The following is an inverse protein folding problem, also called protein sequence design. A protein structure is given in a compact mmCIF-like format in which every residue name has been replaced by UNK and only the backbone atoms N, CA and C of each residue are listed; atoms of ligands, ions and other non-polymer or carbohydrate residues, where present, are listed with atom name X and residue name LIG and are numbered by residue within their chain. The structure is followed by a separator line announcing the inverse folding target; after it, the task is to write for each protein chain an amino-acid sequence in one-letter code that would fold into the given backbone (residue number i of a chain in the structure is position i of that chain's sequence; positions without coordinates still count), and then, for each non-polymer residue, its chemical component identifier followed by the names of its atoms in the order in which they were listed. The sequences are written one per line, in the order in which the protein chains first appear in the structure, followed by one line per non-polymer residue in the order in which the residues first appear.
data_IF_152711241905
#
_entry.id   IF_152711241905
#
_cell.length_a   1.000
_cell.length_b   1.000
_cell.length_c   1.000
_cell.angle_alpha   90.00
_cell.angle_beta   90.00
_cell.angle_gamma   90.00
#
_symmetry.space_group_name_H-M   'P 1'
#
loop_
_entity.id
_entity.type
_entity.pdbx_description
1 polymer ?
#
# COMPACT_ATOMS: atom_id res chain seq x y z
N UNK A 1 39.21 56.99 9.23
CA UNK A 1 40.04 55.22 9.32
C UNK A 1 40.74 55.31 8.56
N UNK A 2 41.39 54.90 8.39
CA UNK A 2 42.75 54.52 7.50
C UNK A 2 42.18 53.64 6.27
N UNK A 3 42.12 54.07 4.86
CA UNK A 3 42.03 53.13 3.83
C UNK A 3 43.06 52.10 4.16
N UNK A 4 42.25 51.25 4.72
CA UNK A 4 43.21 49.44 4.29
C UNK A 4 43.95 49.61 2.96
N UNK A 5 45.03 50.21 2.45
CA UNK A 5 45.52 49.89 1.44
C UNK A 5 45.30 48.26 0.75
N UNK A 6 45.28 48.35 -0.68
CA UNK A 6 44.70 47.19 -1.31
C UNK A 6 46.27 46.71 -1.31
N UNK A 7 46.80 45.32 -1.01
CA UNK A 7 48.31 44.66 -0.61
C UNK A 7 48.68 44.64 -2.19
N UNK A 8 47.84 44.65 -3.57
CA UNK A 8 48.11 44.46 -4.85
C UNK A 8 48.77 45.62 -5.15
N UNK A 9 48.22 46.53 -4.89
CA UNK A 9 48.97 48.18 -5.25
C UNK A 9 49.68 48.42 -4.41
N UNK A 10 50.11 47.71 -3.58
CA UNK A 10 51.31 48.01 -2.85
C UNK A 10 52.52 47.75 -3.06
N UNK A 11 51.86 46.39 -3.45
CA UNK A 11 52.98 45.53 -4.31
C UNK A 11 53.42 45.84 -5.32
N UNK A 12 52.45 45.88 -6.59
CA UNK A 12 52.48 46.41 -8.04
C UNK A 12 53.74 47.85 -7.77
N UNK A 13 53.07 48.79 -7.09
CA UNK A 13 53.97 50.26 -6.91
C UNK A 13 55.31 49.93 -6.45
N UNK A 14 55.71 48.78 -5.41
CA UNK A 14 56.85 48.52 -4.86
C UNK A 14 57.95 47.56 -6.22
N UNK A 15 57.14 47.09 -7.04
CA UNK A 15 58.04 46.40 -8.05
C UNK A 15 58.23 47.35 -9.10
N UNK A 16 57.17 48.06 -9.44
CA UNK A 16 57.33 49.51 -10.80
C UNK A 16 58.37 50.19 -10.33
N UNK A 17 58.42 50.64 -8.95
CA UNK A 17 59.72 51.66 -8.62
C UNK A 17 60.68 50.88 -8.37
N UNK A 18 60.98 49.71 -8.67
CA UNK A 18 62.35 48.86 -8.64
C UNK A 18 62.85 48.24 -7.29
N UNK A 19 61.73 48.31 -6.44
CA UNK A 19 61.86 47.65 -4.90
C UNK A 19 61.74 46.29 -5.08
N UNK A 20 62.97 45.85 -4.94
CA UNK A 20 62.54 43.84 -3.79
C UNK A 20 61.86 44.03 -2.75
N UNK A 21 60.38 43.26 -3.27
CA UNK A 21 59.50 43.08 -2.45
C UNK A 21 60.30 41.12 -1.64
N UNK A 22 60.05 41.46 -1.03
CA UNK A 22 60.25 39.99 -0.24
C UNK A 22 58.94 39.32 0.68
N UNK A 23 58.44 38.60 0.30
CA UNK A 23 57.27 37.93 1.05
C UNK A 23 57.77 36.06 1.77
N UNK A 24 57.44 36.23 3.44
CA UNK A 24 57.36 35.19 4.09
C UNK A 24 56.78 33.70 3.53
N UNK A 25 57.39 33.23 3.24
CA UNK A 25 57.16 32.07 2.56
C UNK A 25 57.62 30.24 3.72
N UNK A 26 56.11 29.87 3.73
CA UNK A 26 56.71 28.73 4.59
C UNK A 26 56.60 27.07 4.18
N UNK A 27 57.80 27.40 4.21
CA UNK A 27 58.20 25.59 3.34
C UNK A 27 58.07 24.76 4.56
N UNK A 28 57.58 23.22 4.46
CA UNK A 28 57.53 22.35 5.36
C UNK A 28 56.81 22.27 6.68
N UNK A 29 55.80 23.03 6.50
CA UNK A 29 55.02 23.19 7.93
C UNK A 29 55.68 23.72 8.95
N UNK A 30 57.15 24.14 9.24
CA UNK A 30 58.50 24.59 10.22
C UNK A 30 59.04 25.30 9.70
N UNK A 31 59.42 25.54 8.30
CA UNK A 31 60.05 26.57 8.29
C UNK A 31 59.72 27.59 7.09
N UNK A 32 60.39 29.11 7.76
CA UNK A 32 59.88 30.26 7.04
C UNK A 32 61.35 31.05 6.46
N UNK A 33 61.25 31.08 5.11
CA UNK A 33 61.93 31.27 3.86
C UNK A 33 61.81 32.74 3.13
N UNK A 34 62.26 33.77 3.21
CA UNK A 34 61.96 35.22 1.96
C UNK A 34 62.28 35.24 1.25
N UNK A 35 61.60 34.78 0.21
CA UNK A 35 60.64 34.91 -1.58
C UNK A 35 61.57 36.07 -1.81
N UNK A 36 62.25 36.52 -2.84
CA UNK A 36 61.51 37.83 -3.69
C UNK A 36 60.87 37.49 -4.90
N UNK A 37 59.92 38.54 -4.77
CA UNK A 37 59.19 38.80 -6.22
C UNK A 37 59.64 39.01 -7.30
N UNK A 38 59.08 38.69 -8.34
CA UNK A 38 59.49 38.97 -9.67
C UNK A 38 58.68 39.83 -10.38
N UNK A 39 57.37 39.15 -9.83
CA UNK A 39 55.56 39.58 -10.94
C UNK A 39 54.44 38.89 -9.95
N UNK A 40 53.79 39.68 -10.24
CA UNK A 40 52.16 39.42 -9.29
C UNK A 40 51.72 37.97 -9.97
N UNK A 41 52.28 37.83 -11.64
CA UNK A 41 51.71 36.59 -11.88
C UNK A 41 52.26 35.51 -10.99
N UNK A 42 53.55 35.33 -10.54
CA UNK A 42 53.52 34.39 -9.85
C UNK A 42 52.76 33.97 -8.36
N UNK A 43 51.97 34.82 -7.90
CA UNK A 43 51.33 34.54 -6.57
C UNK A 43 49.84 33.66 -7.25
N UNK A 44 49.80 32.37 -6.91
CA UNK A 44 48.48 31.78 -6.79
C UNK A 44 47.85 31.37 -5.41
N UNK A 45 46.75 32.22 -5.08
CA UNK A 45 46.09 32.80 -3.96
C UNK A 45 45.38 31.30 -3.47
N UNK A 46 45.20 30.66 -2.66
CA UNK A 46 44.48 29.56 -1.90
C UNK A 46 43.79 29.95 -0.53
N UNK A 47 42.54 29.65 -0.33
CA UNK A 47 41.74 30.10 0.87
C UNK A 47 42.22 28.86 1.69
N UNK A 48 42.38 29.30 3.13
CA UNK A 48 42.20 28.34 4.63
C UNK A 48 40.90 27.81 4.91
N UNK A 49 39.87 28.16 4.27
CA UNK A 49 38.29 28.07 4.16
C UNK A 49 36.87 28.74 3.59
N UNK A 50 36.76 28.55 2.34
CA UNK A 50 35.60 28.89 1.53
C UNK A 50 34.11 28.91 2.57
N UNK A 51 33.46 29.82 1.95
CA UNK A 51 32.20 29.84 2.34
C UNK A 51 31.30 30.48 0.89
N UNK A 52 30.14 30.10 0.35
CA UNK A 52 29.20 30.91 -0.63
C UNK A 52 28.53 32.19 0.33
N UNK A 53 28.08 32.72 -0.36
CA UNK A 53 26.66 33.44 0.27
C UNK A 53 25.91 33.26 0.82
N UNK A 54 25.30 31.73 0.73
CA UNK A 54 24.39 31.07 1.48
C UNK A 54 24.84 30.61 2.77
N UNK A 55 26.22 30.21 2.60
CA UNK A 55 26.07 29.78 4.24
C UNK A 55 27.42 28.61 4.09
N UNK A 56 27.03 28.18 2.81
CA UNK A 56 27.41 26.73 2.60
C UNK A 56 29.32 26.87 2.46
N UNK A 57 29.72 25.68 3.63
CA UNK A 57 31.11 25.49 3.90
C UNK A 57 31.87 24.82 2.70
N UNK A 58 32.68 25.38 1.94
CA UNK A 58 33.89 24.55 0.96
C UNK A 58 34.87 23.21 2.00
N UNK A 59 34.05 22.34 1.72
CA UNK A 59 35.29 20.97 1.87
C UNK A 59 35.94 20.88 3.44
N UNK A 60 36.00 19.58 3.40
CA UNK A 60 36.48 18.94 4.86
C UNK A 60 37.61 18.33 4.79
N UNK A 61 39.02 18.26 4.43
CA UNK A 61 40.00 17.64 4.73
C UNK A 61 40.70 17.22 3.72
N UNK A 62 39.84 17.11 2.39
CA UNK A 62 40.62 17.07 0.99
C UNK A 62 39.97 17.58 0.26
N UNK A 63 39.76 18.43 0.13
CA UNK A 63 38.80 19.37 -0.67
C UNK A 63 38.81 19.61 -2.04
N UNK A 64 37.64 19.96 -2.94
CA UNK A 64 37.97 20.40 -4.27
C UNK A 64 39.00 21.06 -4.67
N UNK A 65 39.99 21.97 -4.24
CA UNK A 65 41.13 22.47 -4.12
C UNK A 65 42.04 21.60 -4.19
N UNK A 66 42.07 20.73 -3.50
CA UNK A 66 43.44 19.86 -3.16
C UNK A 66 43.75 18.95 -4.48
N UNK A 67 42.62 18.80 -4.64
CA UNK A 67 42.44 18.05 -6.97
C UNK A 67 42.97 19.45 -7.51
N UNK A 68 42.79 20.50 -7.27
CA UNK A 68 42.93 20.94 -8.10
C UNK A 68 44.36 22.31 -8.37
N UNK A 69 45.04 21.80 -6.98
CA UNK A 69 46.44 22.09 -6.57
C UNK A 69 47.08 20.67 -7.70
N UNK A 70 46.25 19.76 -7.79
CA UNK A 70 47.27 18.67 -8.57
C UNK A 70 47.58 18.78 -9.87
N UNK A 71 46.85 19.68 -10.23
CA UNK A 71 46.91 19.96 -12.28
C UNK A 71 47.62 21.05 -12.51
N UNK A 72 47.95 22.03 -11.24
CA UNK A 72 48.75 23.37 -11.32
C UNK A 72 50.56 22.97 -11.85
N UNK A 73 51.35 23.26 -13.01
CA UNK A 73 52.91 23.04 -12.67
C UNK A 73 53.70 23.84 -11.63
N UNK A 74 55.02 23.15 -11.38
CA UNK A 74 55.89 23.05 -10.44
C UNK A 74 56.04 24.75 -9.82
N UNK A 75 55.93 25.58 -10.53
CA UNK A 75 56.98 26.89 -10.39
C UNK A 75 55.99 27.58 -9.10
N UNK A 76 56.63 27.14 -7.94
CA UNK A 76 56.61 27.97 -6.92
C UNK A 76 55.30 28.47 -6.08
N UNK A 77 54.45 27.69 -5.68
CA UNK A 77 53.66 28.43 -4.80
C UNK A 77 53.20 28.86 -3.79
N UNK A 78 52.36 30.06 -3.95
CA UNK A 78 52.72 31.32 -2.13
C UNK A 78 51.35 31.04 -1.59
N UNK A 79 50.84 30.51 -0.83
CA UNK A 79 49.82 30.54 -0.35
C UNK A 79 49.28 31.85 0.41
N UNK A 80 48.61 33.08 0.13
CA UNK A 80 48.47 33.64 0.81
C UNK A 80 47.16 33.29 2.06
N UNK A 81 46.85 33.01 3.27
CA UNK A 81 45.86 32.48 3.85
C UNK A 81 44.90 33.93 4.84
N UNK A 82 43.76 34.08 3.87
CA UNK A 82 42.59 34.65 4.72
C UNK A 82 42.03 33.98 5.78
N UNK A 83 41.11 34.49 6.73
CA UNK A 83 40.05 33.61 7.07
C UNK A 83 39.18 33.54 6.36
N UNK A 84 38.46 33.91 5.19
CA UNK A 84 36.86 33.52 5.21
C UNK A 84 37.95 34.48 3.27
N UNK A 85 36.74 33.36 2.65
CA UNK A 85 36.80 34.13 1.26
C UNK A 85 34.90 33.17 0.79
N UNK A 86 34.57 34.61 0.17
CA UNK A 86 32.84 34.73 -0.61
C UNK A 86 33.12 34.50 -1.72
N UNK A 87 32.20 33.48 -2.28
CA UNK A 87 32.20 33.17 -4.10
C UNK A 87 30.65 33.74 -4.37
N UNK A 88 30.74 34.37 -5.56
CA UNK A 88 29.55 35.31 -6.58
C UNK A 88 28.90 34.17 -7.01
N UNK A 89 29.37 33.25 -7.49
CA UNK A 89 28.26 32.48 -8.36
C UNK A 89 27.77 31.15 -7.49
N UNK A 90 26.78 30.28 -7.52
CA UNK A 90 26.26 29.04 -6.99
C UNK A 90 26.91 27.86 -7.78
N UNK A 91 27.83 27.06 -6.50
CA UNK A 91 28.91 25.87 -6.56
C UNK A 91 28.10 25.65 -7.60
N UNK A 92 28.64 24.79 -8.90
CA UNK A 92 28.02 23.56 -9.89
C UNK A 92 28.20 22.42 -8.74
N UNK A 93 27.04 21.05 -8.63
CA UNK A 93 26.96 20.32 -7.59
C UNK A 93 27.75 19.31 -8.37
N UNK A 94 29.35 18.83 -7.69
CA UNK A 94 29.89 18.01 -8.78
C UNK A 94 28.83 16.43 -8.76
N UNK A 95 29.75 15.48 -9.74
CA UNK A 95 28.76 14.38 -10.10
C UNK A 95 28.53 13.63 -8.59
N UNK A 96 29.32 13.38 -7.72
CA UNK A 96 28.94 12.63 -6.46
C UNK A 96 28.01 13.18 -5.58
N UNK A 97 27.77 15.01 -5.47
CA UNK A 97 26.67 15.46 -4.90
C UNK A 97 25.18 15.30 -5.54
N UNK A 98 25.30 14.94 -6.86
CA UNK A 98 24.20 14.46 -7.65
C UNK A 98 24.17 13.04 -7.02
N UNK A 99 25.08 12.12 -7.02
CA UNK A 99 24.47 10.91 -6.38
C UNK A 99 23.91 10.22 -4.93
N UNK A 100 24.83 11.21 -4.56
CA UNK A 100 24.02 11.32 -2.88
C UNK A 100 22.45 12.07 -2.80
N UNK A 101 22.12 13.09 -3.68
CA UNK A 101 21.39 13.60 -3.63
C UNK A 101 20.00 12.65 -4.09
N UNK A 102 20.27 11.82 -5.52
CA UNK A 102 19.54 10.78 -5.78
C UNK A 102 19.41 9.77 -4.64
N UNK A 103 20.37 9.32 -3.75
CA UNK A 103 20.11 8.54 -3.08
C UNK A 103 19.07 8.92 -1.55
N UNK A 104 19.61 10.23 -1.35
CA UNK A 104 18.27 10.88 -0.44
C UNK A 104 17.21 10.98 -0.87
N UNK A 105 16.89 11.19 -2.28
CA UNK A 105 15.45 11.57 -3.19
C UNK A 105 14.73 9.87 -3.10
N UNK A 106 15.89 8.97 -2.83
CA UNK A 106 14.71 7.96 -2.99
C UNK A 106 14.27 7.28 -1.95
N UNK A 107 15.39 7.55 -0.72
CA UNK A 107 14.82 6.84 0.55
C UNK A 107 13.71 8.07 1.14
N UNK A 108 13.72 8.87 0.74
CA UNK A 108 12.78 10.21 1.37
C UNK A 108 11.85 9.53 0.71
N UNK A 109 11.55 9.32 -0.67
CA UNK A 109 10.43 8.77 -1.09
C UNK A 109 9.68 7.45 -0.48
N UNK A 110 10.57 6.41 -0.71
CA UNK A 110 10.56 5.54 0.25
C UNK A 110 9.81 5.71 1.30
N UNK A 111 10.45 6.49 2.54
CA UNK A 111 10.08 6.72 3.68
C UNK A 111 8.76 7.18 3.98
N UNK A 112 8.67 7.73 2.31
CA UNK A 112 7.34 8.57 2.19
C UNK A 112 5.81 7.97 1.77
N UNK A 113 6.19 7.09 0.88
CA UNK A 113 5.52 5.96 -0.03
C UNK A 113 5.27 4.86 1.08
N UNK A 114 6.26 4.61 2.01
CA UNK A 114 5.90 3.04 2.54
C UNK A 114 4.37 2.73 3.47
N UNK A 115 4.85 3.76 4.30
CA UNK A 115 2.82 4.02 4.99
C UNK A 115 2.27 3.78 4.94
N UNK A 116 2.09 4.32 3.64
CA UNK A 116 0.27 4.60 3.18
C UNK A 116 0.33 3.22 2.02
N UNK A 117 1.62 2.69 1.71
CA UNK A 117 1.06 1.31 0.92
C UNK A 117 0.78 0.16 1.67
N UNK A 118 1.78 0.41 2.60
CA UNK A 118 1.49 -0.81 4.03
C UNK A 118 0.02 -0.79 4.83
N UNK A 119 -0.23 0.25 4.80
CA UNK A 119 -1.81 0.66 5.73
C UNK A 119 -2.79 0.35 4.08
N UNK A 120 -2.36 0.36 3.06
CA UNK A 120 -3.41 -0.08 1.86
C UNK A 120 -4.27 -1.75 1.79
N UNK A 121 -3.05 -2.55 2.24
CA UNK A 121 -3.52 -3.68 2.35
C UNK A 121 -4.17 -4.01 3.42
N UNK A 122 -5.46 -5.27 2.99
CA UNK A 122 -6.36 -5.60 3.33
C UNK A 122 -5.20 -6.77 4.57
N UNK A 123 -6.12 -6.98 5.61
CA UNK A 123 -5.70 -7.67 6.81
C UNK A 123 -6.43 -9.13 6.66
N UNK A 124 -5.84 -10.19 7.02
CA UNK A 124 -6.61 -11.47 6.94
C UNK A 124 -6.68 -11.58 8.21
N UNK A 125 -7.31 -12.89 8.44
CA UNK A 125 -7.90 -13.38 9.85
C UNK A 125 -7.03 -13.34 10.49
N UNK A 126 -5.62 -13.84 10.20
CA UNK A 126 -4.63 -14.14 11.48
C UNK A 126 -4.14 -12.82 11.77
N UNK A 127 -4.19 -11.95 11.18
CA UNK A 127 -3.66 -10.67 12.22
C UNK A 127 -4.86 -9.90 12.45
N UNK A 128 -5.80 -9.37 11.61
CA UNK A 128 -6.92 -8.52 12.35
C UNK A 128 -7.61 -9.27 13.07
N UNK A 129 -7.85 -10.72 13.57
CA UNK A 129 -8.86 -11.69 13.94
C UNK A 129 -10.14 -11.58 13.19
N UNK A 130 -11.13 -12.54 13.68
CA UNK A 130 -12.08 -12.63 12.74
C UNK A 130 -12.94 -14.22 13.37
N UNK A 131 -13.57 -14.44 12.55
CA UNK A 131 -14.60 -15.53 13.06
C UNK A 131 -14.23 -17.13 11.81
N UNK A 132 -14.50 -17.72 12.16
CA UNK A 132 -14.25 -18.91 11.49
C UNK A 132 -15.55 -20.13 12.27
N UNK A 133 -16.38 -20.58 11.16
CA UNK A 133 -17.31 -21.25 11.01
C UNK A 133 -17.51 -22.46 10.27
N UNK A 134 -17.54 -23.14 10.68
CA UNK A 134 -17.82 -24.60 10.35
C UNK A 134 -19.67 -25.19 10.01
N UNK A 135 -20.25 -25.02 8.46
CA UNK A 135 -21.50 -24.55 8.60
C UNK A 135 -21.67 -26.53 7.82
N UNK A 136 -22.57 -27.41 8.19
CA UNK A 136 -23.30 -28.81 7.75
C UNK A 136 -24.53 -28.29 6.86
N UNK A 137 -24.27 -29.05 5.83
CA UNK A 137 -25.66 -29.03 4.65
C UNK A 137 -26.50 -30.42 5.43
N UNK A 138 -27.80 -30.17 5.75
CA UNK A 138 -28.86 -30.95 5.85
C UNK A 138 -29.73 -30.89 4.93
N UNK A 139 -30.14 -32.19 4.41
CA UNK A 139 -31.30 -32.48 3.64
C UNK A 139 -32.77 -31.20 4.31
N UNK A 140 -33.42 -30.45 3.41
CA UNK A 140 -34.59 -29.59 3.53
C UNK A 140 -35.80 -29.93 2.64
N UNK A 141 -36.88 -28.84 2.66
CA UNK A 141 -37.98 -29.48 2.14
C UNK A 141 -37.95 -28.81 1.06
N UNK A 142 -36.95 -28.08 0.73
CA UNK A 142 -36.75 -27.94 -0.94
C UNK A 142 -35.40 -28.59 -1.72
N UNK A 143 -34.72 -29.20 -0.79
CA UNK A 143 -33.80 -30.59 -1.78
C UNK A 143 -32.91 -31.28 -0.93
N UNK A 144 -32.23 -32.09 -1.21
CA UNK A 144 -31.24 -33.15 -0.93
C UNK A 144 -29.78 -32.14 -0.38
N UNK A 145 -29.01 -32.53 0.05
CA UNK A 145 -28.10 -32.21 0.36
C UNK A 145 -26.96 -33.36 -0.64
N UNK A 146 -27.36 -32.91 -1.43
CA UNK A 146 -26.15 -33.70 -2.47
C UNK A 146 -25.03 -32.54 -3.21
N UNK A 147 -23.99 -33.11 -3.86
CA UNK A 147 -22.95 -32.38 -3.93
C UNK A 147 -22.84 -30.81 -4.89
N UNK A 148 -23.95 -31.05 -5.52
CA UNK A 148 -24.50 -29.80 -6.54
C UNK A 148 -25.41 -29.01 -5.62
N UNK A 149 -26.20 -29.23 -4.42
CA UNK A 149 -27.48 -28.61 -3.83
C UNK A 149 -25.81 -27.82 -2.89
N UNK A 150 -25.01 -28.46 -2.41
CA UNK A 150 -23.54 -27.84 -1.35
C UNK A 150 -22.67 -26.85 -2.17
N UNK A 151 -22.39 -27.36 -3.87
CA UNK A 151 -21.74 -26.70 -4.46
C UNK A 151 -22.32 -24.40 -4.42
N UNK A 152 -23.75 -25.06 -4.93
CA UNK A 152 -24.88 -23.70 -5.18
C UNK A 152 -24.87 -22.98 -3.85
N UNK A 153 -24.86 -23.63 -2.52
CA UNK A 153 -25.12 -23.29 -1.36
C UNK A 153 -23.85 -22.07 -0.84
N UNK A 154 -22.81 -22.77 -1.33
CA UNK A 154 -21.59 -22.38 -1.36
C UNK A 154 -21.49 -20.53 -1.66
N UNK A 155 -21.61 -21.28 -3.38
CA UNK A 155 -21.98 -19.66 -3.62
C UNK A 155 -23.06 -18.61 -3.65
N UNK A 156 -24.06 -19.24 -2.91
CA UNK A 156 -24.94 -18.18 -2.74
C UNK A 156 -24.33 -17.97 -1.20
N UNK A 157 -23.63 -18.49 -0.06
CA UNK A 157 -22.73 -18.32 0.65
C UNK A 157 -21.77 -16.91 0.38
N UNK A 158 -21.03 -17.04 -0.28
CA UNK A 158 -19.48 -16.28 -1.47
C UNK A 158 -20.52 -15.13 -1.07
N UNK A 159 -21.81 -15.35 -2.03
CA UNK A 159 -22.05 -13.86 -2.64
C UNK A 159 -22.75 -13.10 -1.66
N UNK A 160 -23.49 -13.50 -0.40
CA UNK A 160 -24.22 -12.99 0.67
C UNK A 160 -23.22 -12.16 1.59
N UNK A 161 -21.86 -12.70 1.91
CA UNK A 161 -20.43 -12.48 2.25
C UNK A 161 -19.76 -11.14 1.59
N UNK A 162 -19.87 -11.75 0.42
CA UNK A 162 -19.42 -10.43 -0.10
C UNK A 162 -20.11 -9.28 -0.46
N UNK A 163 -21.44 -9.13 -0.23
CA UNK A 163 -22.30 -8.14 -0.41
C UNK A 163 -22.08 -7.33 0.57
N UNK A 164 -21.91 -7.76 1.88
CA UNK A 164 -21.54 -7.75 3.51
C UNK A 164 -20.38 -6.62 3.11
N UNK A 165 -19.65 -6.57 2.02
CA UNK A 165 -18.59 -5.86 2.53
C UNK A 165 -17.54 -6.20 3.35
N UNK A 166 -17.41 -7.54 3.99
CA UNK A 166 -16.09 -8.12 4.57
C UNK A 166 -15.35 -8.23 3.42
N UNK A 167 -13.96 -8.05 4.25
CA UNK A 167 -12.57 -8.19 3.74
C UNK A 167 -12.57 -9.47 3.22
N UNK A 168 -12.13 -9.73 2.28
CA UNK A 168 -11.73 -11.33 1.38
C UNK A 168 -12.30 -12.25 2.89
N UNK A 169 -13.30 -12.76 2.66
CA UNK A 169 -13.96 -13.89 3.34
C UNK A 169 -13.99 -15.04 2.35
N UNK A 170 -13.13 -16.18 3.40
CA UNK A 170 -12.65 -17.62 2.95
C UNK A 170 -14.34 -18.38 2.69
N UNK A 171 -14.95 -18.91 2.10
CA UNK A 171 -15.77 -20.01 1.80
C UNK A 171 -15.45 -21.00 0.84
N UNK A 172 -15.20 -22.06 2.18
CA UNK A 172 -14.70 -23.49 1.43
C UNK A 172 -15.38 -24.42 1.63
N UNK A 173 -15.68 -25.62 0.94
CA UNK A 173 -16.28 -26.68 1.16
C UNK A 173 -15.69 -27.95 1.52
N UNK A 174 -15.82 -28.54 2.63
CA UNK A 174 -15.24 -29.47 3.56
C UNK A 174 -15.54 -30.94 3.14
N UNK A 175 -15.32 -31.60 2.74
CA UNK A 175 -16.10 -32.78 2.42
C UNK A 175 -16.87 -33.18 1.64
N UNK A 176 -18.32 -33.96 2.14
CA UNK A 176 -19.39 -34.20 1.29
C UNK A 176 -20.11 -32.93 1.37
N UNK A 177 -20.55 -32.55 2.76
CA UNK A 177 -21.92 -31.48 3.45
C UNK A 177 -20.83 -30.64 4.05
N UNK A 178 -20.23 -30.14 4.35
CA UNK A 178 -19.62 -29.25 5.25
C UNK A 178 -18.97 -28.10 3.90
N UNK A 179 -19.26 -26.42 4.77
CA UNK A 179 -18.79 -25.35 4.35
C UNK A 179 -18.05 -24.74 5.32
N UNK A 180 -17.26 -24.49 5.07
CA UNK A 180 -15.76 -23.62 5.80
C UNK A 180 -15.75 -22.45 5.76
N UNK A 181 -16.23 -21.45 6.87
CA UNK A 181 -16.62 -20.07 6.59
C UNK A 181 -15.28 -19.23 7.06
N UNK A 182 -14.63 -18.29 6.41
CA UNK A 182 -13.69 -17.16 7.56
C UNK A 182 -14.23 -15.88 7.10
N UNK A 183 -14.22 -14.92 8.10
CA UNK A 183 -14.80 -13.81 8.10
C UNK A 183 -13.79 -13.08 9.23
N UNK A 184 -13.17 -12.69 8.12
CA UNK A 184 -12.00 -11.31 9.04
C UNK A 184 -12.62 -9.99 9.16
N UNK A 185 -12.16 -9.61 10.96
CA UNK A 185 -13.13 -8.52 11.63
C UNK A 185 -14.22 -8.47 11.91
N UNK A 186 -15.22 -9.72 11.47
CA UNK A 186 -15.86 -10.13 12.60
C UNK A 186 -16.13 -10.67 14.00
N UNK A 187 -16.62 -9.76 15.06
CA UNK A 187 -16.42 -10.16 16.02
C UNK A 187 -17.78 -10.59 16.42
N UNK A 188 -18.50 -11.08 16.66
CA UNK A 188 -19.77 -11.47 16.67
C UNK A 188 -20.78 -12.51 15.96
N UNK A 189 -19.86 -13.65 16.16
CA UNK A 189 -20.52 -14.96 15.20
C UNK A 189 -21.73 -14.94 15.11
N UNK A 190 -22.58 -14.64 16.43
CA UNK A 190 -23.86 -14.84 16.32
C UNK A 190 -24.68 -14.42 15.02
N UNK A 191 -24.23 -13.04 15.32
CA UNK A 191 -24.46 -12.26 13.96
C UNK A 191 -24.59 -12.39 12.70
N UNK A 192 -24.06 -12.90 12.00
CA UNK A 192 -22.72 -13.18 11.32
C UNK A 192 -23.69 -14.43 10.44
N UNK A 193 -23.93 -15.29 11.51
CA UNK A 193 -24.38 -16.84 10.94
C UNK A 193 -26.47 -16.17 10.69
N UNK A 194 -26.80 -15.32 11.76
CA UNK A 194 -28.22 -15.14 11.80
C UNK A 194 -28.68 -14.47 10.08
N UNK A 195 -27.19 -13.55 10.06
CA UNK A 195 -27.71 -13.12 8.55
C UNK A 195 -27.32 -13.64 7.56
N UNK A 196 -26.21 -14.70 7.64
CA UNK A 196 -25.70 -15.44 5.88
C UNK A 196 -26.46 -16.58 6.12
N UNK A 197 -27.52 -17.36 7.63
CA UNK A 197 -28.02 -18.54 7.66
C UNK A 197 -29.20 -18.42 7.28
N UNK A 198 -29.83 -17.25 6.94
CA UNK A 198 -31.28 -17.54 6.77
C UNK A 198 -31.32 -18.10 5.16
N UNK A 199 -32.61 -18.99 5.42
CA UNK A 199 -33.11 -19.35 3.88
C UNK A 199 -33.52 -17.77 3.58
N UNK A 200 -34.00 -17.81 2.53
CA UNK A 200 -34.68 -16.36 1.68
C UNK A 200 -34.98 -16.80 0.73
N UNK A 201 -36.11 -17.92 0.85
CA UNK A 201 -37.55 -18.07 -0.14
C UNK A 201 -38.26 -17.17 -0.37
N UNK A 202 -38.04 -15.80 -1.31
CA UNK A 202 -39.20 -15.33 -1.57
C UNK A 202 -39.95 -15.73 -2.73
N UNK A 203 -41.38 -15.66 -2.56
CA UNK A 203 -42.77 -16.15 -3.47
C UNK A 203 -43.48 -14.66 -3.41
N UNK A 204 -44.40 -14.93 -4.66
CA UNK A 204 -45.01 -13.75 -4.87
C UNK A 204 -46.59 -14.99 -4.97
N UNK A 205 -47.35 -14.73 -4.22
CA UNK A 205 -48.22 -15.53 -4.31
C UNK A 205 -49.77 -14.61 -5.23
N UNK A 206 -50.55 -15.08 -5.90
CA UNK A 206 -51.70 -14.39 -5.83
C UNK A 206 -52.86 -14.41 -5.11
N UNK A 207 -54.05 -13.96 -5.16
CA UNK A 207 -55.34 -13.56 -4.36
C UNK A 207 -55.90 -15.54 -4.23
N UNK A 208 -55.21 -16.55 -4.74
CA UNK A 208 -55.60 -17.84 -4.51
C UNK A 208 -54.24 -18.62 -3.33
N UNK A 209 -53.33 -17.83 -3.06
CA UNK A 209 -52.62 -18.02 -2.47
C UNK A 209 -51.44 -18.93 -3.21
N UNK A 210 -51.19 -18.98 -4.73
CA UNK A 210 -50.53 -20.23 -5.77
C UNK A 210 -49.00 -19.53 -5.80
N UNK A 211 -47.82 -19.67 -5.83
CA UNK A 211 -46.80 -18.59 -6.30
C UNK A 211 -46.93 -19.11 -7.41
N UNK A 212 -46.50 -17.81 -8.30
CA UNK A 212 -46.35 -17.13 -9.73
C UNK A 212 -45.02 -17.06 -10.13
N UNK A 213 -44.47 -16.45 -9.01
CA UNK A 213 -42.52 -16.39 -8.91
C UNK A 213 -41.97 -16.27 -7.93
N UNK A 214 -40.79 -16.32 -8.20
CA UNK A 214 -39.65 -16.60 -6.74
C UNK A 214 -38.51 -15.57 -6.56
N UNK A 215 -37.46 -15.62 -5.89
CA UNK A 215 -36.38 -14.32 -5.68
C UNK A 215 -35.54 -15.08 -7.51
N UNK A 216 -35.93 -16.24 -7.33
CA UNK A 216 -35.19 -16.30 -8.99
C UNK A 216 -35.14 -15.85 -10.44
N UNK A 217 -36.90 -15.15 -9.95
CA UNK A 217 -37.32 -14.27 -11.17
C UNK A 217 -36.54 -12.40 -10.94
N UNK A 218 -35.56 -12.41 -9.96
CA UNK A 218 -35.17 -11.14 -9.73
C UNK A 218 -34.17 -10.66 -10.66
N UNK A 219 -33.42 -9.93 -10.80
CA UNK A 219 -31.97 -9.54 -11.61
C UNK A 219 -31.39 -8.55 -10.43
N UNK A 220 -32.62 -7.56 -9.57
CA UNK A 220 -31.23 -6.88 -8.70
C UNK A 220 -32.35 -6.35 -7.61
N UNK A 221 -31.68 -6.06 -6.51
CA UNK A 221 -32.49 -5.64 -5.39
C UNK A 221 -31.44 -4.77 -4.69
N UNK A 222 -31.91 -3.59 -4.48
CA UNK A 222 -30.93 -2.23 -3.36
C UNK A 222 -32.02 -1.63 -2.35
N UNK A 223 -31.45 -1.24 -1.06
CA UNK A 223 -31.56 -0.21 -0.53
C UNK A 223 -32.15 1.24 -1.05
N UNK A 224 -33.54 1.69 -0.55
CA UNK A 224 -33.67 3.02 -0.95
C UNK A 224 -34.69 3.57 0.12
N UNK A 225 -34.40 5.09 0.63
CA UNK A 225 -35.18 5.86 1.16
C UNK A 225 -36.07 6.65 0.13
N UNK A 226 -37.40 6.18 0.69
CA UNK A 226 -38.82 7.00 -0.09
C UNK A 226 -38.52 8.47 0.31
N UNK A 227 -40.09 9.00 -0.28
CA UNK A 227 -39.90 10.79 -0.05
C UNK A 227 -39.76 10.61 1.65
N UNK A 228 -40.57 10.14 2.62
CA UNK A 228 -40.56 10.42 3.69
C UNK A 228 -39.45 9.86 4.79
N UNK A 229 -38.13 9.84 4.08
CA UNK A 229 -37.02 8.03 4.74
C UNK A 229 -37.57 6.95 5.56
N UNK A 230 -38.81 7.03 4.73
CA UNK A 230 -38.96 5.33 4.61
C UNK A 230 -37.94 4.75 4.14
N UNK A 231 -37.50 3.66 4.73
CA UNK A 231 -36.75 2.59 4.67
C UNK A 231 -37.51 1.37 3.60
N UNK A 232 -37.09 1.38 2.17
CA UNK A 232 -37.66 0.46 0.95
C UNK A 232 -36.73 -0.50 0.25
N UNK A 233 -36.99 -1.59 -0.11
CA UNK A 233 -36.05 -2.21 -1.50
C UNK A 233 -36.96 -2.44 -2.13
N UNK A 234 -36.05 -1.39 -3.13
CA UNK A 234 -36.20 -1.40 -4.54
C UNK A 234 -35.84 -2.71 -5.27
N UNK A 235 -37.04 -3.66 -5.95
CA UNK A 235 -36.31 -4.81 -6.48
C UNK A 235 -36.15 -4.38 -8.28
N UNK A 236 -35.86 -5.14 -9.11
CA UNK A 236 -35.25 -4.82 -10.44
C UNK A 236 -35.75 -6.53 -11.35
N UNK A 237 -36.46 -6.87 -11.80
CA UNK A 237 -36.83 -8.00 -12.71
C UNK A 237 -36.19 -8.74 -13.91
N UNK A 238 -35.85 -9.63 -13.77
CA UNK A 238 -35.16 -9.87 -15.14
C UNK A 238 -36.57 -9.92 -15.87
N UNK A 239 -36.18 -10.15 -17.39
CA UNK A 239 -36.84 -9.89 -18.75
C UNK A 239 -38.18 -11.40 -19.03
N UNK A 240 -37.66 -12.07 -18.19
CA UNK A 240 -38.53 -13.27 -18.18
C UNK A 240 -39.60 -13.34 -16.18
N UNK A 241 -38.60 -12.47 -15.35
CA UNK A 241 -39.34 -12.27 -14.53
C UNK A 241 -40.66 -10.54 -14.41
N UNK A 242 -40.12 -9.80 -14.91
CA UNK A 242 -41.11 -8.55 -15.65
C UNK A 242 -42.20 -8.89 -16.65
N UNK A 243 -42.44 -10.42 -17.35
CA UNK A 243 -43.36 -10.65 -18.20
C UNK A 243 -44.63 -11.80 -17.03
N UNK A 244 -43.56 -12.26 -16.11
CA UNK A 244 -44.64 -13.08 -14.79
C UNK A 244 -45.23 -11.98 -13.95
N UNK A 245 -44.11 -11.13 -13.78
CA UNK A 245 -45.30 -10.12 -12.59
C UNK A 245 -46.32 -8.84 -13.40
N UNK A 246 -45.69 -8.72 -14.74
CA UNK A 246 -47.03 -8.26 -15.73
C UNK A 246 -48.41 -8.77 -15.82
N UNK A 247 -48.20 -10.49 -15.97
CA UNK A 247 -49.37 -11.22 -15.77
C UNK A 247 -49.76 -11.48 -14.30
N UNK A 248 -48.99 -11.33 -13.39
CA UNK A 248 -49.71 -11.73 -12.19
C UNK A 248 -50.53 -10.40 -11.36
N UNK A 249 -49.87 -8.99 -11.95
CA UNK A 249 -50.89 -7.75 -12.06
C UNK A 249 -51.69 -7.77 -12.79
N UNK A 250 -51.83 -7.49 -13.99
CA UNK A 250 -52.99 -7.97 -14.64
C UNK A 250 -54.44 -8.27 -14.33
N UNK A 251 -53.89 -9.51 -14.12
CA UNK A 251 -54.79 -10.58 -13.50
C UNK A 251 -55.45 -10.46 -12.09
N UNK A 252 -54.69 -9.29 -11.02
CA UNK A 252 -55.35 -9.36 -10.00
C UNK A 252 -55.68 -7.89 -9.69
N UNK A 253 -56.13 -7.27 -10.61
CA UNK A 253 -56.25 -5.45 -10.61
C UNK A 253 -57.29 -5.40 -9.03
N UNK A 254 -57.67 -4.73 -8.87
CA UNK A 254 -58.34 -4.79 -7.62
C UNK A 254 -57.96 -5.70 -6.23
N UNK A 255 -57.22 -6.61 -6.80
CA UNK A 255 -57.19 -7.98 -5.50
C UNK A 255 -55.69 -7.75 -4.79
N UNK A 256 -55.26 -8.38 -3.93
CA UNK A 256 -54.53 -8.27 -3.10
C UNK A 256 -53.11 -9.24 -3.96
N UNK A 257 -51.74 -8.98 -3.44
CA UNK A 257 -51.14 -10.26 -4.16
C UNK A 257 -49.92 -10.56 -2.41
N UNK A 258 -50.36 -11.85 -2.22
CA UNK A 258 -48.89 -11.84 -1.06
C UNK A 258 -47.65 -11.85 -1.58
N UNK A 259 -46.65 -10.95 -1.22
CA UNK A 259 -44.83 -11.40 -0.97
C UNK A 259 -44.57 -12.18 0.31
N UNK A 260 -44.58 -13.27 0.14
CA UNK A 260 -43.51 -13.98 1.44
C UNK A 260 -42.27 -14.43 1.62
N UNK A 261 -41.50 -14.12 2.13
CA UNK A 261 -40.22 -14.83 2.36
C UNK A 261 -40.20 -15.69 3.75
N UNK A 262 -39.87 -17.11 3.32
CA UNK A 262 -39.61 -18.31 4.05
C UNK A 262 -40.91 -18.38 4.51
N UNK A 263 -42.14 -18.52 3.63
CA UNK A 263 -43.38 -18.51 4.05
C UNK A 263 -44.17 -17.36 5.39
N UNK A 264 -43.35 -16.35 5.52
CA UNK A 264 -43.81 -15.44 6.52
C UNK A 264 -44.77 -14.23 5.21
N UNK A 265 -45.47 -13.74 5.62
CA UNK A 265 -45.96 -12.67 5.14
C UNK A 265 -45.31 -10.80 4.89
N UNK A 266 -44.48 -10.65 4.42
CA UNK A 266 -43.81 -9.40 4.41
C UNK A 266 -44.86 -8.22 3.70
N UNK A 267 -45.78 -8.12 2.74
CA UNK A 267 -46.21 -7.60 2.43
C UNK A 267 -47.42 -7.82 1.53
N UNK A 268 -48.44 -7.29 1.86
CA UNK A 268 -50.02 -8.21 0.99
C UNK A 268 -50.59 -6.54 0.80
N UNK A 269 -50.07 -6.00 -0.50
CA UNK A 269 -50.73 -4.77 -1.53
C UNK A 269 -51.48 -5.04 -2.05
N UNK A 270 -52.88 -4.64 -2.48
CA UNK A 270 -53.52 -3.90 -3.48
C UNK A 270 -53.11 -3.87 -4.58
N UNK A 271 -53.13 -4.60 -5.68
CA UNK A 271 -52.83 -3.60 -6.94
C UNK A 271 -53.94 -2.58 -7.36
N UNK A 272 -53.24 -1.75 -7.73
CA UNK A 272 -54.46 -0.73 -8.43
C UNK A 272 -53.87 -0.87 -10.03
N UNK A 273 -52.91 -1.14 -10.71
CA UNK A 273 -52.94 -1.41 -12.10
C UNK A 273 -51.86 -2.25 -12.30
N UNK A 274 -51.73 -2.83 -13.60
CA UNK A 274 -50.80 -3.44 -13.90
C UNK A 274 -49.47 -2.82 -14.18
N UNK A 275 -48.10 -3.67 -13.49
CA UNK A 275 -47.05 -3.13 -13.65
C UNK A 275 -46.17 -4.14 -14.62
N UNK A 276 -45.83 -3.28 -15.84
CA UNK A 276 -44.71 -3.80 -16.98
C UNK A 276 -43.85 -3.32 -16.99
N UNK A 277 -43.53 -1.88 -16.14
CA UNK A 277 -41.98 -1.83 -15.72
C UNK A 277 -40.65 -2.43 -14.98
N UNK A 278 -41.09 -3.80 -15.30
CA UNK A 278 -40.31 -4.63 -14.25
C UNK A 278 -39.20 -4.17 -12.87
N UNK A 279 -40.09 -3.32 -12.17
CA UNK A 279 -39.40 -2.41 -11.09
C UNK A 279 -40.48 -2.72 -9.99
N UNK A 280 -40.25 -2.90 -9.06
CA UNK A 280 -41.30 -2.92 -7.64
C UNK A 280 -40.94 -2.28 -6.46
N UNK A 281 -41.21 -1.89 -5.72
CA UNK A 281 -40.50 -1.82 -4.00
C UNK A 281 -41.43 -2.23 -2.74
N UNK A 282 -40.91 -3.11 -2.11
CA UNK A 282 -40.98 -3.38 -1.36
C UNK A 282 -41.13 -2.76 0.14
N UNK A 283 -42.00 -2.40 0.79
CA UNK A 283 -42.39 -1.59 1.72
C UNK A 283 -42.48 -2.54 3.45
N UNK A 284 -41.97 -1.74 4.28
CA UNK A 284 -42.06 -2.66 5.80
C UNK A 284 -41.04 -2.72 6.76
N UNK A 285 -39.47 -2.51 6.27
CA UNK A 285 -38.75 -2.16 7.32
C UNK A 285 -38.39 -1.19 7.84
N UNK A 286 -37.99 -1.71 9.13
CA UNK A 286 -38.28 -0.68 10.46
C UNK A 286 -36.88 0.46 10.36
N UNK A 287 -35.95 -0.09 9.60
CA UNK A 287 -34.76 0.92 9.12
C UNK A 287 -33.85 0.31 8.27
N UNK A 288 -32.92 1.84 7.53
CA UNK A 288 -31.88 1.14 6.43
C UNK A 288 -31.12 0.01 6.54
N UNK A 289 -30.92 -0.26 7.31
CA UNK A 289 -30.03 -1.39 7.96
C UNK A 289 -30.71 -2.90 7.82
N UNK A 290 -31.94 -2.80 7.91
CA UNK A 290 -32.56 -4.13 7.83
C UNK A 290 -32.86 -4.20 6.37
N UNK A 291 -33.64 -2.79 5.88
CA UNK A 291 -34.01 -2.75 4.17
C UNK A 291 -32.49 -3.35 3.41
N UNK A 292 -31.14 -3.10 3.85
CA UNK A 292 -30.15 -3.57 3.21
C UNK A 292 -30.09 -5.10 3.16
N UNK A 293 -30.06 -5.82 4.83
CA UNK A 293 -29.81 -6.43 5.20
C UNK A 293 -30.76 -7.72 3.82
N UNK A 294 -32.07 -7.17 4.23
CA UNK A 294 -32.78 -7.91 2.59
C UNK A 294 -32.54 -7.71 1.56
N UNK A 295 -32.20 -6.56 0.88
CA UNK A 295 -31.64 -6.87 -0.45
C UNK A 295 -30.23 -7.32 -0.65
N UNK A 296 -29.12 -7.17 0.34
CA UNK A 296 -28.74 -8.80 0.29
C UNK A 296 -29.21 -9.99 0.20
N UNK A 297 -30.09 -10.80 1.01
CA UNK A 297 -30.79 -12.25 0.97
C UNK A 297 -31.10 -12.01 -0.37
N UNK A 298 -31.84 -10.86 -1.00
CA UNK A 298 -32.81 -10.95 -2.02
C UNK A 298 -32.12 -11.25 -2.95
N UNK A 299 -31.11 -10.29 -3.52
CA UNK A 299 -30.14 -10.27 -4.49
C UNK A 299 -29.59 -11.79 -4.64
N UNK A 300 -28.78 -12.16 -3.28
CA UNK A 300 -28.42 -13.73 -3.17
C UNK A 300 -29.25 -14.59 -3.15
N UNK A 301 -30.31 -14.99 -3.58
CA UNK A 301 -30.99 -15.96 -3.76
C UNK A 301 -31.10 -16.93 -2.52
N UNK A 302 -32.34 -17.94 -2.78
CA UNK A 302 -32.57 -18.79 -1.98
C UNK A 302 -31.65 -19.87 -1.72
N UNK A 303 -31.20 -20.76 -0.14
CA UNK A 303 -30.35 -21.64 0.00
C UNK A 303 -31.03 -22.81 -0.03
N UNK A 304 -30.61 -23.49 -1.83
CA UNK A 304 -31.28 -24.93 -1.75
C UNK A 304 -31.54 -26.20 -0.48
N UNK A 305 -30.14 -26.02 0.51
CA UNK A 305 -30.47 -26.63 1.34
C UNK A 305 -30.60 -25.74 3.08
N UNK A 306 -30.84 -26.93 4.09
CA UNK A 306 -30.89 -26.24 5.28
C UNK A 306 -29.17 -26.55 5.93
N UNK A 307 -29.31 -25.48 6.44
CA UNK A 307 -27.59 -25.13 6.85
C UNK A 307 -27.23 -24.68 8.06
N UNK A 308 -27.12 -25.98 9.43
CA UNK A 308 -26.50 -25.75 10.72
C UNK A 308 -25.19 -25.64 10.85
N UNK A 309 -24.86 -25.10 11.94
CA UNK A 309 -24.06 -24.07 12.48
C UNK A 309 -23.18 -25.65 13.19
N UNK A 310 -21.67 -26.24 12.63
CA UNK A 310 -21.46 -27.56 13.92
C UNK A 310 -20.03 -26.78 14.86
N UNK A 311 -19.35 -25.76 14.23
CA UNK A 311 -18.65 -25.31 14.88
C UNK A 311 -18.59 -23.83 14.62
N UNK A 312 -18.23 -22.77 15.61
CA UNK A 312 -18.03 -22.11 15.81
C UNK A 312 -16.18 -21.23 16.46
N UNK A 313 -15.48 -20.57 15.94
CA UNK A 313 -14.16 -20.31 16.34
C UNK A 313 -13.68 -19.23 16.24
N UNK A 314 -14.07 -17.92 17.20
CA UNK A 314 -13.56 -16.60 17.33
C UNK A 314 -12.04 -16.65 17.75
N UNK A 315 -11.69 -16.21 16.69
CA UNK A 315 -9.95 -15.40 16.84
C UNK A 315 -9.80 -14.00 17.38
N UNK A 316 -9.92 -13.97 18.92
CA UNK A 316 -9.48 -12.66 19.61
C UNK A 316 -8.72 -11.34 19.02
N UNK A 317 -9.06 -10.18 18.53
CA UNK A 317 -8.48 -9.44 18.12
C UNK A 317 -7.14 -8.99 18.66
N UNK A 318 -7.14 -9.06 20.03
CA UNK A 318 -5.75 -9.18 20.83
C UNK A 318 -4.88 -9.82 20.41
N UNK A 319 -4.92 -11.37 19.88
CA UNK A 319 -3.99 -11.76 19.80
C UNK A 319 -3.88 -11.46 18.30
N UNK A 320 -4.37 -11.69 17.18
CA UNK A 320 -4.33 -10.88 15.94
C UNK A 320 -2.96 -9.66 16.05
N UNK A 321 -3.17 -8.61 17.02
CA UNK A 321 -2.62 -7.34 16.91
C UNK A 321 -1.25 -7.27 17.58
N UNK A 322 -1.50 -8.38 18.22
CA UNK A 322 -0.41 -8.53 19.81
C UNK A 322 0.88 -9.82 18.33
N UNK A 323 0.14 -9.95 17.47
CA UNK A 323 1.11 -11.20 16.39
C UNK A 323 1.57 -10.39 15.08
N UNK A 324 0.60 -8.75 15.00
CA UNK A 324 0.83 -8.18 14.51
C UNK A 324 2.03 -7.21 14.88
N UNK A 325 2.08 -6.82 15.92
CA UNK A 325 2.98 -6.14 16.51
C UNK A 325 4.47 -6.22 16.77
N UNK A 326 4.46 -7.90 16.88
CA UNK A 326 5.56 -8.65 17.62
C UNK A 326 6.11 -8.81 15.64
N UNK A 327 5.38 -8.94 14.90
CA UNK A 327 5.84 -9.26 13.02
C UNK A 327 6.76 -7.92 12.25
N UNK A 328 5.89 -6.71 12.93
CA UNK A 328 6.19 -5.42 12.42
C UNK A 328 7.22 -5.59 12.88
N UNK A 329 7.97 -5.60 14.53
CA UNK A 329 9.41 -5.43 15.02
C UNK A 329 10.05 -6.31 14.66
N UNK A 330 10.02 -7.75 15.00
CA UNK A 330 10.79 -8.72 13.99
C UNK A 330 11.70 -8.33 12.63
N UNK A 331 10.31 -8.23 11.72
CA UNK A 331 10.11 -7.12 9.95
C UNK A 331 11.31 -6.30 10.37
N UNK A 332 11.16 -5.36 10.84
CA UNK A 332 11.56 -3.95 10.49
C UNK A 332 13.32 -4.43 11.03
N UNK A 333 13.68 -5.11 12.38
CA UNK A 333 14.86 -5.36 12.74
C UNK A 333 15.41 -6.34 12.01
N UNK A 334 14.97 -7.01 11.32
CA UNK A 334 15.13 -8.12 10.01
C UNK A 334 16.08 -7.51 9.13
N UNK A 335 15.37 -6.53 8.06
CA UNK A 335 15.68 -5.57 7.11
C UNK A 335 16.86 -4.79 7.65
N UNK A 336 17.01 -4.02 9.17
CA UNK A 336 18.27 -3.31 9.38
C UNK A 336 19.35 -4.12 9.34
N UNK A 337 18.85 -5.36 10.08
CA UNK A 337 20.17 -6.34 10.20
C UNK A 337 20.72 -6.66 8.67
N UNK A 338 20.11 -7.03 8.02
CA UNK A 338 20.40 -7.09 6.56
C UNK A 338 20.94 -5.58 5.71
N UNK A 339 20.77 -5.10 5.89
CA UNK A 339 20.86 -3.77 5.14
C UNK A 339 22.63 -3.28 5.92
N UNK A 340 22.47 -3.08 7.19
CA UNK A 340 23.65 -3.05 7.83
C UNK A 340 24.67 -4.31 7.37
N UNK A 341 24.26 -5.51 7.68
CA UNK A 341 25.04 -6.53 6.77
C UNK A 341 25.93 -6.20 5.50
N UNK A 342 24.95 -5.72 5.04
CA UNK A 342 25.35 -5.54 3.24
C UNK A 342 26.57 -4.23 3.44
N UNK A 343 26.30 -3.18 4.09
CA UNK A 343 27.19 -2.14 4.13
C UNK A 343 28.38 -2.52 4.98
N UNK A 344 28.79 -3.44 5.82
CA UNK A 344 29.90 -3.74 6.46
C UNK A 344 30.92 -4.55 5.64
N UNK A 345 29.71 -5.36 4.75
CA UNK A 345 30.78 -6.65 3.98
C UNK A 345 31.33 -5.66 2.37
N UNK A 346 29.85 -5.12 1.50
CA UNK A 346 30.30 -4.63 0.53
C UNK A 346 30.12 -3.04 0.39
N UNK A 347 30.49 -2.57 1.50
CA UNK A 347 30.93 -1.35 1.45
C UNK A 347 30.07 -0.59 0.36
N UNK A 348 30.47 0.40 -0.40
CA UNK A 348 30.01 1.41 -1.43
C UNK A 348 28.61 0.61 -2.20
N UNK A 349 29.12 -0.74 -2.72
CA UNK A 349 28.24 -2.01 -3.61
C UNK A 349 26.88 -2.41 -2.51
N UNK A 350 27.31 -2.01 -0.82
CA UNK A 350 26.19 -2.62 -0.30
C UNK A 350 25.11 -1.16 -0.32
N UNK A 351 25.79 0.17 -0.13
CA UNK A 351 24.49 1.16 -0.55
C UNK A 351 24.03 0.74 -1.75
N UNK A 352 24.25 0.55 -2.71
CA UNK A 352 23.70 0.34 -3.70
C UNK A 352 22.85 -0.95 -3.94
N UNK A 353 22.95 -1.89 -2.96
CA UNK A 353 22.22 -2.86 -2.70
C UNK A 353 20.60 -2.83 -2.38
N UNK A 354 21.24 -1.88 -0.91
CA UNK A 354 19.84 -1.56 0.09
C UNK A 354 18.93 -0.40 -1.11
N UNK A 355 19.33 0.42 -1.65
CA UNK A 355 18.32 1.12 -2.94
C UNK A 355 17.69 0.60 -3.72
N UNK A 356 18.38 -0.38 -4.41
CA UNK A 356 17.81 -1.94 -5.10
C UNK A 356 16.46 -2.26 -4.31
N UNK A 357 16.55 -2.77 -2.85
CA UNK A 357 15.71 -3.39 -1.92
C UNK A 357 15.12 -2.50 -1.56
N UNK A 358 15.30 -1.23 -1.39
CA UNK A 358 14.13 -0.60 -0.77
C UNK A 358 13.25 -0.52 -2.20
N UNK A 359 13.77 0.01 -3.30
CA UNK A 359 13.00 -0.21 -4.65
C UNK A 359 11.90 -1.70 -4.81
N UNK A 360 13.00 -2.46 -4.53
CA UNK A 360 12.06 -3.95 -4.90
C UNK A 360 10.69 -3.70 -3.68
N UNK A 361 11.26 -3.48 -2.44
CA UNK A 361 9.78 -3.46 -1.15
C UNK A 361 8.81 -2.88 -1.78
N UNK A 362 9.19 -1.45 -2.38
CA UNK A 362 8.05 -0.65 -3.19
C UNK A 362 7.51 -1.16 -4.04
N UNK A 363 8.13 -1.79 -4.59
CA UNK A 363 7.10 -2.46 -6.08
C UNK A 363 6.27 -3.44 -5.74
N UNK A 364 7.22 -4.17 -5.13
CA UNK A 364 6.23 -5.60 -4.59
C UNK A 364 5.21 -5.13 -3.94
N UNK A 365 5.03 -4.22 -2.84
CA UNK A 365 4.12 -3.74 -1.75
C UNK A 365 2.89 -2.33 -2.79
N UNK A 366 3.32 -2.24 -3.60
CA UNK A 366 2.56 -1.48 -4.95
C UNK A 366 1.66 -2.52 -5.28
N UNK A 367 2.09 -3.04 -5.96
CA UNK A 367 1.53 -4.63 -6.94
C UNK A 367 0.49 -5.23 -6.01
N UNK A 368 1.10 -5.93 -4.95
CA UNK A 368 0.14 -6.34 -4.09
C UNK A 368 -0.88 -5.30 -3.71
N UNK A 369 -0.93 -4.13 -3.26
CA UNK A 369 -1.85 -3.44 -2.68
C UNK A 369 -2.87 -2.26 -3.37
N UNK A 370 -2.17 -1.58 -4.72
CA UNK A 370 -3.09 -0.96 -5.81
C UNK A 370 -3.46 -2.07 -6.84
N UNK A 371 -2.43 -3.15 -6.92
CA UNK A 371 -2.63 -3.84 -8.31
C UNK A 371 -3.77 -4.72 -8.04
N UNK A 372 -3.35 -5.40 -7.11
CA UNK A 372 -3.85 -6.95 -6.62
C UNK A 372 -5.30 -6.58 -5.66
N UNK A 373 -5.18 -5.43 -5.00
CA UNK A 373 -6.18 -5.06 -3.93
C UNK A 373 -5.76 -6.72 -2.91
N UNK A 374 -4.45 -7.39 -2.58
CA UNK A 374 -4.27 -8.30 -2.00
C UNK A 374 -4.39 -8.32 -0.04
N UNK A 375 -4.63 -9.27 0.07
CA UNK A 375 -4.37 -8.82 1.53
C UNK A 375 -3.08 -9.78 2.64
N UNK A 376 -2.84 -9.24 2.95
CA UNK A 376 -1.70 -9.38 4.62
C UNK A 376 -1.95 -10.44 4.87
N UNK A 377 -1.25 -11.63 5.22
CA UNK A 377 -1.49 -12.87 5.86
C UNK A 377 -0.41 -13.21 6.98
N UNK A 378 -0.31 -13.67 8.07
CA UNK A 378 0.87 -14.29 8.59
C UNK A 378 1.98 -15.00 7.79
N UNK A 379 1.39 -16.00 7.10
CA UNK A 379 1.97 -16.30 6.20
C UNK A 379 2.55 -15.89 4.59
N UNK A 380 1.74 -14.78 4.31
CA UNK A 380 2.07 -13.66 3.46
C UNK A 380 3.35 -12.95 4.36
N UNK A 381 3.47 -12.61 5.03
CA UNK A 381 4.94 -11.70 5.33
C UNK A 381 5.86 -12.76 5.70
N UNK A 382 5.52 -14.12 6.24
CA UNK A 382 6.96 -14.78 5.97
C UNK A 382 7.21 -14.71 4.26
N UNK A 383 6.48 -15.22 3.06
CA UNK A 383 6.45 -15.16 1.58
C UNK A 383 7.31 -13.98 1.31
N UNK A 384 6.93 -12.77 1.85
CA UNK A 384 7.93 -11.15 1.39
C UNK A 384 9.31 -11.48 2.22
N UNK A 385 9.35 -12.05 3.39
CA UNK A 385 10.63 -11.77 3.74
C UNK A 385 11.38 -13.33 3.24
N UNK A 386 10.89 -13.83 2.96
CA UNK A 386 12.00 -14.97 2.20
C UNK A 386 12.24 -14.57 0.65
N UNK A 387 10.93 -13.80 -0.12
CA UNK A 387 11.56 -13.22 -1.41
C UNK A 387 12.53 -12.26 -1.11
N UNK A 388 12.39 -11.49 0.07
CA UNK A 388 13.32 -10.14 0.07
C UNK A 388 14.89 -10.69 0.23
N UNK A 389 14.91 -11.77 1.23
CA UNK A 389 16.39 -12.77 1.12
C UNK A 389 16.92 -13.61 0.06
N UNK A 390 16.10 -13.85 -1.35
CA UNK A 390 16.22 -13.86 -2.19
C UNK A 390 17.00 -13.17 -3.18
N UNK A 391 16.26 -12.03 -3.19
CA UNK A 391 16.91 -10.58 -3.73
C UNK A 391 18.02 -10.43 -3.60
N UNK A 392 18.13 -10.21 -2.03
CA UNK A 392 19.91 -9.51 -1.57
C UNK A 392 20.67 -11.09 -1.73
N UNK A 393 20.51 -12.06 -2.06
CA UNK A 393 21.50 -13.27 -2.61
C UNK A 393 21.70 -13.32 -3.89
N UNK A 394 20.47 -12.75 -5.07
CA UNK A 394 21.03 -12.60 -6.28
C UNK A 394 21.87 -11.17 -6.06
N UNK A 395 22.18 -10.44 -4.99
CA UNK A 395 22.87 -8.69 -5.90
C UNK A 395 24.42 -9.37 -4.75
N UNK A 396 24.21 -10.20 -3.62
CA UNK A 396 25.27 -10.65 -3.48
C UNK A 396 26.13 -11.48 -4.18
N UNK A 397 25.86 -12.11 -5.33
CA UNK A 397 26.37 -13.23 -6.26
C UNK A 397 26.86 -12.20 -7.14
N UNK A 398 25.86 -11.33 -7.73
CA UNK A 398 26.65 -10.21 -8.59
C UNK A 398 27.25 -9.59 -8.39
N UNK A 399 27.84 -9.34 -7.07
CA UNK A 399 28.99 -8.13 -6.43
C UNK A 399 30.14 -9.21 -6.45
N UNK A 400 29.87 -10.55 -6.06
CA UNK A 400 30.86 -11.25 -5.79
C UNK A 400 31.55 -12.00 -7.11
N UNK A 401 30.57 -12.02 -8.39
CA UNK A 401 31.09 -12.51 -9.40
C UNK A 401 31.67 -11.33 -10.23
N UNK A 402 31.32 -9.58 -9.68
CA UNK A 402 32.39 -8.27 -10.40
C UNK A 402 33.57 -8.44 -9.67
N UNK A 403 33.72 -8.74 -8.23
CA UNK A 403 34.85 -8.66 -7.86
C UNK A 403 35.86 -9.91 -7.89
N UNK A 404 35.13 -11.08 -8.37
CA UNK A 404 36.29 -12.01 -9.10
C UNK A 404 37.09 -11.40 -10.67
N UNK A 405 35.68 -10.77 -11.34
CA UNK A 405 36.31 -10.33 -12.63
C UNK A 405 37.18 -8.93 -12.64
N UNK A 406 36.94 -8.24 -12.12
CA UNK A 406 38.02 -7.01 -11.77
C UNK A 406 39.13 -7.19 -11.44
N UNK A 407 39.43 -8.27 -10.73
CA UNK A 407 40.67 -8.94 -10.06
C UNK A 407 41.29 -9.95 -10.53
N UNK A 408 40.38 -10.54 -11.61
CA UNK A 408 41.16 -11.66 -12.61
C UNK A 408 41.90 -10.52 -13.98
N UNK A 409 41.14 -9.46 -13.79
CA UNK A 409 41.59 -8.64 -15.20
C UNK A 409 42.77 -8.01 -14.92
N UNK A 410 43.28 -7.51 -13.14
CA UNK A 410 44.24 -6.56 -12.76
C UNK A 410 45.32 -7.66 -12.67
N UNK A 411 45.64 -8.62 -13.15
CA UNK A 411 46.12 -10.07 -12.90
C UNK A 411 46.87 -10.25 -14.77
#
# INVERSE_FOLDING_TARGET
MPKEADLDDVIRHALEHGKSVYVPVCTDKTTMIAVRLKSLESITRVPGAGFDRQGGRMGMGNGYYDRFLKELSPSTFMGVCWAVQLWDTLIPMDELDQRMIVIAVIIGTFAYCIQPLAGSLKQGLDLQGGTHIVLEAEDSATGTADNDAVERAKQILERRINEMGLSEPLVQREGARRIIIELPGVKDPDEAIKRIGKTAVLEFKNDQGQTVMTGDDLKDAKEELGQNKQPLVAIELSDEGAKKFADLTSKNIGRRIAITLDGKELTNPVVQQAITGGKATISGSQSLEEAKDLAILLRSGALPVKINVLEVRTVGPSLGQDSKDKSVVAFSAGIAMIMIFLVILYRFSGIVANIALLVYVMLLLLVLGKGFNATMTLPGIAGIILSMGVAVDANILIFERFKEEVFSTLR
#
